data_IF_263951546332
#
_entry.id   IF_263951546332
#
_cell.length_a   1.000
_cell.length_b   1.000
_cell.length_c   1.000
_cell.angle_alpha   90.00
_cell.angle_beta   90.00
_cell.angle_gamma   90.00
#
_symmetry.space_group_name_H-M   'P 1'
#
loop_
_entity.id
_entity.type
_entity.pdbx_description
1 polymer ?
#
# COMPACT_ATOMS: atom_id res chain seq x y z
N UNK A 1 -16.64 47.34 -4.31
CA UNK A 1 -18.16 47.25 -3.77
C UNK A 1 -18.59 45.96 -2.62
N UNK A 2 -18.73 46.44 -1.56
CA UNK A 2 -18.57 45.55 -0.75
C UNK A 2 -20.14 44.31 -0.77
N UNK A 3 -20.20 43.17 -0.98
CA UNK A 3 -21.56 42.76 -0.88
C UNK A 3 -21.39 41.59 0.74
N UNK A 4 -22.54 42.48 1.50
CA UNK A 4 -22.85 41.79 2.57
C UNK A 4 -24.02 40.42 2.82
N UNK A 5 -23.11 39.84 3.84
CA UNK A 5 -24.29 38.43 4.17
C UNK A 5 -25.36 38.44 4.64
N UNK A 6 -26.50 38.05 4.13
CA UNK A 6 -27.72 38.19 4.89
C UNK A 6 -27.64 36.95 6.75
N UNK A 7 -28.46 37.54 7.38
CA UNK A 7 -28.16 37.30 8.85
C UNK A 7 -29.15 35.45 8.55
N UNK A 8 -28.45 34.95 10.05
CA UNK A 8 -29.49 33.49 9.95
C UNK A 8 -31.03 33.37 10.45
N UNK A 9 -32.09 33.10 10.40
CA UNK A 9 -33.89 33.47 11.10
C UNK A 9 -33.58 31.71 11.39
N UNK A 10 -33.51 32.13 12.99
CA UNK A 10 -33.82 30.52 13.94
C UNK A 10 -35.63 29.83 13.18
N UNK A 11 -35.14 28.85 12.76
CA UNK A 11 -36.85 28.18 12.65
C UNK A 11 -37.05 27.19 14.12
N UNK A 12 -36.71 27.20 14.96
CA UNK A 12 -37.31 26.15 16.08
C UNK A 12 -38.96 26.52 15.93
N UNK A 13 -40.13 25.63 15.40
CA UNK A 13 -41.28 25.15 15.76
C UNK A 13 -42.20 25.14 14.85
N UNK A 14 -42.62 23.66 14.42
CA UNK A 14 -43.57 22.70 14.15
C UNK A 14 -43.30 21.71 14.34
N UNK A 15 -44.23 21.43 15.15
CA UNK A 15 -44.36 19.65 15.60
C UNK A 15 -45.32 19.12 14.41
N UNK A 16 -44.46 18.16 13.88
CA UNK A 16 -45.22 16.94 13.12
C UNK A 16 -45.62 16.29 13.96
N UNK A 17 -47.11 15.60 14.02
CA UNK A 17 -47.47 14.40 14.89
C UNK A 17 -47.46 13.02 14.78
N UNK A 18 -46.36 12.65 13.55
CA UNK A 18 -46.07 11.13 12.95
C UNK A 18 -44.94 10.53 13.59
N UNK A 19 -44.59 11.33 14.83
CA UNK A 19 -43.30 10.53 15.75
C UNK A 19 -43.45 9.66 17.06
N UNK A 20 -44.82 9.29 17.55
CA UNK A 20 -45.79 8.88 18.88
C UNK A 20 -45.42 7.48 18.85
N UNK A 21 -44.35 6.73 18.38
CA UNK A 21 -44.82 4.93 18.35
C UNK A 21 -43.32 4.59 18.14
N UNK A 22 -42.09 5.16 18.86
CA UNK A 22 -41.23 4.51 19.29
C UNK A 22 -41.06 3.90 20.94
N UNK A 23 -41.55 2.48 21.14
CA UNK A 23 -41.06 2.46 22.51
C UNK A 23 -39.41 2.40 22.84
N UNK A 24 -39.56 3.07 24.22
CA UNK A 24 -38.55 3.07 24.95
C UNK A 24 -38.39 1.62 25.69
N UNK A 25 -37.39 0.76 25.02
CA UNK A 25 -36.72 -0.21 25.69
C UNK A 25 -35.31 -0.16 25.38
N UNK A 26 -33.84 0.88 25.54
CA UNK A 26 -32.56 0.46 25.82
C UNK A 26 -32.27 -0.80 25.53
N UNK A 27 -31.54 -1.23 24.68
CA UNK A 27 -31.30 -2.59 25.15
C UNK A 27 -30.05 -2.24 25.97
N UNK A 28 -30.08 -2.94 27.59
CA UNK A 28 -28.88 -3.13 28.11
C UNK A 28 -27.24 -3.54 27.68
N UNK A 29 -26.80 -2.73 27.29
CA UNK A 29 -25.77 -2.90 26.45
C UNK A 29 -24.27 -3.20 27.75
N UNK A 30 -24.11 -4.89 27.83
CA UNK A 30 -23.27 -5.88 28.90
C UNK A 30 -22.02 -5.06 28.61
N UNK A 31 -21.47 -4.42 29.49
CA UNK A 31 -20.12 -4.56 29.60
C UNK A 31 -18.93 -5.61 29.63
N UNK A 32 -18.88 -6.37 29.12
CA UNK A 32 -18.27 -7.79 28.70
C UNK A 32 -16.86 -7.06 28.78
N UNK A 33 -15.93 -7.35 29.69
CA UNK A 33 -14.20 -7.21 29.94
C UNK A 33 -13.88 -7.49 28.88
N UNK A 34 -13.18 -6.59 27.77
CA UNK A 34 -12.42 -6.85 26.78
C UNK A 34 -10.99 -7.61 27.46
N UNK A 35 -11.41 -8.80 27.34
CA UNK A 35 -10.20 -9.65 28.16
C UNK A 35 -9.63 -10.42 26.76
N UNK A 36 -8.06 -9.54 26.08
CA UNK A 36 -7.99 -9.40 24.87
C UNK A 36 -6.73 -10.80 25.50
N UNK A 37 -7.19 -11.74 24.60
CA UNK A 37 -6.75 -13.48 25.23
C UNK A 37 -5.38 -13.47 23.92
N UNK A 38 -4.28 -13.22 24.98
CA UNK A 38 -2.55 -13.19 24.04
C UNK A 38 -2.65 -14.39 24.01
N UNK A 39 -2.57 -14.94 22.58
CA UNK A 39 -1.71 -15.97 21.87
C UNK A 39 -0.16 -15.93 22.06
N UNK A 40 -0.02 -15.75 22.94
CA UNK A 40 1.73 -15.74 23.37
C UNK A 40 1.92 -17.17 22.40
N UNK A 41 2.56 -17.57 21.02
CA UNK A 41 3.30 -18.33 21.05
C UNK A 41 4.35 -17.90 20.86
N UNK A 42 5.34 -18.38 22.20
CA UNK A 42 6.65 -18.41 22.77
C UNK A 42 7.70 -19.00 21.39
N UNK A 43 8.21 -18.41 20.54
CA UNK A 43 8.77 -18.85 19.38
C UNK A 43 10.08 -19.97 20.10
N UNK A 44 10.67 -21.32 19.68
CA UNK A 44 11.79 -21.53 20.01
C UNK A 44 12.79 -20.53 20.06
N UNK A 45 14.31 -20.73 20.75
CA UNK A 45 14.85 -20.12 20.70
C UNK A 45 15.27 -21.18 19.38
N UNK A 46 15.98 -20.03 18.31
CA UNK A 46 16.08 -20.31 17.11
C UNK A 46 18.09 -21.24 17.31
N UNK A 47 18.62 -21.64 17.29
CA UNK A 47 20.13 -22.46 17.04
C UNK A 47 20.80 -21.59 16.15
N UNK A 48 20.88 -20.03 16.20
CA UNK A 48 21.74 -19.50 15.13
C UNK A 48 22.51 -19.64 14.81
N UNK A 49 22.70 -20.97 13.46
CA UNK A 49 23.85 -21.43 12.83
C UNK A 49 23.93 -19.77 12.26
N UNK A 50 25.61 -19.66 12.87
CA UNK A 50 26.22 -18.12 12.18
C UNK A 50 25.90 -18.39 10.50
N UNK A 51 25.45 -17.33 10.14
CA UNK A 51 24.92 -17.11 9.30
C UNK A 51 25.74 -16.97 8.14
N UNK A 52 26.27 -18.03 6.99
CA UNK A 52 27.05 -17.89 5.56
C UNK A 52 27.17 -15.91 5.36
N UNK A 53 27.68 -15.33 5.08
CA UNK A 53 28.12 -14.31 4.30
C UNK A 53 27.34 -14.59 3.44
N UNK A 54 26.25 -13.80 2.72
CA UNK A 54 25.56 -13.81 1.85
C UNK A 54 25.41 -12.41 1.12
N UNK A 55 26.60 -12.36 0.40
CA UNK A 55 26.84 -11.51 -0.86
C UNK A 55 26.63 -11.60 -2.33
N UNK A 56 25.77 -10.14 -2.33
CA UNK A 56 25.43 -9.63 -4.37
C UNK A 56 26.70 -10.46 -4.94
N UNK A 57 25.72 -10.98 -5.64
CA UNK A 57 26.60 -11.59 -7.20
C UNK A 57 26.16 -11.18 -8.35
N UNK A 58 24.96 -10.61 -8.71
CA UNK A 58 24.19 -10.00 -9.70
C UNK A 58 23.13 -9.01 -8.97
N UNK A 59 22.83 -8.07 -9.76
CA UNK A 59 21.59 -7.21 -10.17
C UNK A 59 21.37 -7.05 -11.37
N UNK A 60 19.69 -7.36 -11.64
CA UNK A 60 19.14 -7.67 -12.85
C UNK A 60 17.99 -6.82 -12.71
N UNK A 61 17.50 -5.69 -13.63
CA UNK A 61 16.67 -5.29 -13.61
C UNK A 61 15.81 -5.26 -15.20
N UNK A 62 14.76 -5.29 -15.01
CA UNK A 62 13.65 -5.01 -15.96
C UNK A 62 12.53 -4.40 -15.99
N UNK A 63 11.67 -3.98 -17.23
CA UNK A 63 10.41 -3.41 -17.18
C UNK A 63 9.33 -4.26 -16.94
N UNK A 64 8.77 -3.97 -16.42
CA UNK A 64 7.32 -4.81 -16.62
C UNK A 64 5.97 -4.10 -16.33
N UNK A 65 4.73 -4.25 -16.52
CA UNK A 65 3.82 -4.00 -16.36
C UNK A 65 2.95 -3.60 -15.43
N UNK A 66 2.39 -2.75 -14.66
CA UNK A 66 1.61 -2.97 -13.49
C UNK A 66 0.21 -2.91 -13.53
N UNK A 67 -0.72 -2.85 -12.47
CA UNK A 67 -2.53 -3.13 -12.55
C UNK A 67 -3.09 -2.17 -13.61
N UNK A 68 -2.23 -0.91 -14.02
CA UNK A 68 -3.12 0.31 -14.74
C UNK A 68 -2.65 0.14 -15.86
N UNK A 69 -1.87 -0.82 -16.28
CA UNK A 69 -1.10 -0.83 -17.83
C UNK A 69 -0.26 -0.22 -17.92
N UNK A 70 0.67 0.55 -16.72
CA UNK A 70 1.84 1.15 -16.98
C UNK A 70 3.15 0.56 -16.91
N UNK A 71 4.17 0.85 -17.33
CA UNK A 71 5.45 0.16 -17.12
C UNK A 71 5.87 0.65 -15.60
N UNK A 72 6.75 -0.52 -14.67
CA UNK A 72 6.99 0.00 -13.60
C UNK A 72 8.42 -1.39 -13.49
N UNK A 73 9.78 -0.83 -12.55
CA UNK A 73 10.71 -1.39 -12.51
C UNK A 73 10.55 -2.94 -11.75
N UNK A 74 10.76 -4.02 -12.15
CA UNK A 74 11.44 -5.34 -10.97
C UNK A 74 13.05 -5.36 -11.33
N UNK A 75 13.35 -6.02 -10.08
CA UNK A 75 14.80 -6.05 -9.52
C UNK A 75 14.77 -7.85 -9.10
N UNK A 76 15.66 -8.14 -10.17
CA UNK A 76 16.38 -9.74 -9.68
C UNK A 76 17.46 -9.77 -8.87
N UNK A 77 17.80 -9.54 -7.85
CA UNK A 77 18.93 -9.80 -6.97
C UNK A 77 19.40 -11.43 -6.96
N UNK A 78 21.02 -11.58 -7.35
CA UNK A 78 21.32 -13.74 -6.89
C UNK A 78 22.41 -12.72 -5.79
N UNK A 79 22.23 -13.85 -4.89
CA UNK A 79 23.71 -14.05 -4.05
C UNK A 79 23.82 -15.88 -4.63
N UNK A 80 24.50 -16.32 -4.25
CA UNK A 80 25.68 -17.22 -4.01
C UNK A 80 24.43 -18.41 -4.41
N UNK A 81 23.43 -18.72 -3.84
CA UNK A 81 22.47 -19.94 -4.08
C UNK A 81 21.00 -19.73 -4.46
N UNK A 82 20.59 -18.20 -4.48
CA UNK A 82 19.30 -17.86 -4.41
C UNK A 82 19.20 -16.56 -5.23
N UNK A 83 17.98 -16.68 -6.16
CA UNK A 83 17.20 -15.38 -6.72
C UNK A 83 16.26 -14.81 -5.85
N UNK A 84 16.63 -12.83 -5.73
CA UNK A 84 15.31 -12.33 -5.29
C UNK A 84 14.78 -11.44 -5.99
N UNK A 85 13.64 -11.52 -5.78
CA UNK A 85 12.68 -10.59 -6.81
C UNK A 85 11.73 -9.14 -6.06
N UNK A 86 11.66 -8.18 -6.62
CA UNK A 86 10.81 -7.24 -6.30
C UNK A 86 10.14 -6.42 -7.04
N UNK A 87 9.37 -5.83 -7.50
CA UNK A 87 8.71 -4.71 -8.27
C UNK A 87 8.07 -3.57 -7.47
N UNK A 88 8.40 -2.33 -7.97
CA UNK A 88 7.79 -1.43 -7.43
C UNK A 88 6.81 -1.33 -7.68
N UNK A 89 5.65 -0.57 -7.42
CA UNK A 89 4.13 0.17 -6.78
C UNK A 89 4.55 1.83 -7.96
N UNK A 90 3.42 1.96 -8.72
CA UNK A 90 4.14 3.16 -9.53
C UNK A 90 3.37 4.23 -8.68
N UNK A 91 4.15 5.33 -8.52
CA UNK A 91 3.19 6.70 -7.86
C UNK A 91 2.40 7.12 -9.37
N UNK A 92 0.96 7.86 -8.07
CA UNK A 92 0.24 8.63 -9.03
C UNK A 92 0.47 10.18 -8.38
N UNK A 93 0.80 10.37 -7.37
CA UNK A 93 1.25 11.39 -6.61
C UNK A 93 2.64 12.70 -6.97
N UNK A 94 2.33 13.68 -7.23
CA UNK A 94 3.85 14.50 -7.63
C UNK A 94 3.60 15.50 -6.97
N UNK A 95 3.87 15.00 -5.38
CA UNK A 95 4.05 15.36 -4.22
C UNK A 95 5.75 16.50 -4.66
N UNK A 96 5.47 17.89 -4.25
CA UNK A 96 6.94 18.26 -4.39
C UNK A 96 8.03 18.03 -3.28
N UNK A 97 7.53 17.34 -1.85
CA UNK A 97 8.33 16.62 -1.30
C UNK A 97 8.64 15.18 -1.23
N UNK A 98 7.74 14.67 -2.05
CA UNK A 98 8.21 12.83 -2.19
C UNK A 98 9.49 12.60 -3.32
N UNK A 99 9.76 11.54 -3.01
CA UNK A 99 11.07 10.72 -3.79
C UNK A 99 10.56 10.80 -5.10
N UNK A 100 11.33 10.87 -6.32
CA UNK A 100 11.24 11.57 -7.87
C UNK A 100 11.19 10.06 -8.50
N UNK A 101 10.21 9.34 -8.89
CA UNK A 101 10.20 7.96 -10.07
C UNK A 101 10.89 8.74 -11.33
N UNK A 102 11.62 7.88 -11.77
CA UNK A 102 12.46 7.98 -12.94
C UNK A 102 11.16 7.89 -14.05
N UNK A 103 10.97 8.55 -15.18
CA UNK A 103 10.22 8.67 -16.00
C UNK A 103 10.81 8.16 -17.49
N UNK A 104 11.06 7.66 -19.08
CA UNK A 104 11.85 8.11 -19.93
C UNK A 104 11.04 9.41 -20.47
N UNK A 105 9.94 9.98 -20.22
CA UNK A 105 9.05 11.32 -21.22
C UNK A 105 9.20 10.84 -22.91
N UNK A 106 9.24 9.91 -23.20
CA UNK A 106 9.10 9.63 -24.87
C UNK A 106 7.78 9.32 -25.24
N UNK A 107 7.22 10.35 -25.15
CA UNK A 107 5.39 10.28 -26.01
C UNK A 107 5.46 9.24 -26.70
N UNK A 108 6.56 9.11 -27.14
CA UNK A 108 5.66 7.79 -28.40
C UNK A 108 5.70 6.51 -28.32
N UNK A 109 6.43 6.03 -26.63
CA UNK A 109 6.25 4.65 -26.05
C UNK A 109 6.24 4.53 -24.35
N UNK A 110 4.47 3.93 -24.25
CA UNK A 110 3.53 3.93 -23.30
C UNK A 110 3.42 5.58 -22.72
N UNK A 111 3.46 6.68 -23.70
CA UNK A 111 2.80 7.52 -23.61
C UNK A 111 3.83 9.11 -22.37
N UNK A 112 4.97 8.07 -22.71
CA UNK A 112 5.92 8.74 -21.97
C UNK A 112 6.49 8.21 -20.45
N UNK A 113 5.59 6.91 -20.38
CA UNK A 113 5.70 6.31 -19.37
C UNK A 113 6.54 5.02 -19.01
N UNK A 114 7.58 5.03 -19.45
CA UNK A 114 8.70 3.91 -19.72
C UNK A 114 9.40 4.64 -18.40
N UNK A 115 10.20 3.24 -18.42
CA UNK A 115 11.19 3.04 -17.08
C UNK A 115 12.34 2.31 -17.35
N UNK A 116 12.92 3.25 -19.18
CA UNK A 116 14.23 2.27 -18.84
C UNK A 116 15.71 2.84 -18.53
N UNK A 117 14.68 4.43 -18.55
CA UNK A 117 16.34 4.34 -17.85
C UNK A 117 16.87 4.37 -16.43
N UNK A 118 15.22 3.70 -15.70
CA UNK A 118 15.64 3.66 -14.10
C UNK A 118 16.29 2.06 -14.13
N UNK A 119 15.74 0.90 -15.10
CA UNK A 119 16.33 0.13 -15.38
C UNK A 119 18.26 -0.11 -15.74
N UNK A 120 18.42 1.36 -16.90
CA UNK A 120 19.72 1.23 -17.02
C UNK A 120 20.39 1.71 -15.80
N UNK A 121 19.88 2.84 -14.88
CA UNK A 121 20.63 2.73 -13.74
C UNK A 121 21.09 1.86 -12.74
N UNK A 122 20.25 0.71 -12.85
CA UNK A 122 20.20 -0.55 -12.17
C UNK A 122 21.50 -1.43 -12.54
N UNK A 123 20.87 -1.22 -14.06
CA UNK A 123 22.02 -2.24 -14.29
C UNK A 123 23.44 -2.51 -14.79
N UNK A 124 23.69 -0.71 -14.86
CA UNK A 124 25.04 -0.34 -15.11
C UNK A 124 25.77 0.76 -14.29
N UNK A 125 25.17 1.20 -13.40
CA UNK A 125 25.19 2.03 -12.07
C UNK A 125 25.33 1.11 -10.63
N UNK A 126 23.96 0.89 -9.86
CA UNK A 126 23.80 0.34 -8.86
C UNK A 126 24.59 -1.17 -8.80
N UNK A 127 23.86 -2.14 -9.71
CA UNK A 127 24.28 -3.03 -10.04
C UNK A 127 25.63 -3.81 -9.93
N UNK A 128 26.97 -3.11 -10.46
CA UNK A 128 28.20 -3.25 -10.58
C UNK A 128 28.51 -2.46 -9.19
N UNK A 129 28.13 -1.50 -8.38
CA UNK A 129 28.64 -1.04 -6.97
C UNK A 129 28.24 -1.72 -5.72
N UNK A 130 26.85 -2.65 -6.21
CA UNK A 130 26.65 -3.33 -5.15
C UNK A 130 27.43 -4.88 -5.08
N UNK A 131 27.94 -5.68 -5.78
CA UNK A 131 28.90 -6.25 -5.98
C UNK A 131 29.95 -7.09 -4.93
N UNK A 132 29.28 -8.04 -4.37
CA UNK A 132 29.80 -8.53 -3.09
C UNK A 132 29.88 -7.63 -2.00
N UNK A 133 28.63 -6.57 -1.77
CA UNK A 133 27.98 -6.33 -0.83
C UNK A 133 27.36 -7.68 -0.09
N UNK A 134 27.40 -7.33 1.45
CA UNK A 134 26.74 -8.42 2.17
C UNK A 134 25.03 -7.71 2.25
N UNK A 135 23.83 -8.51 1.93
CA UNK A 135 22.83 -8.01 2.30
C UNK A 135 22.03 -7.91 3.40
N UNK A 136 22.84 -8.57 4.28
CA UNK A 136 22.27 -8.75 5.87
C UNK A 136 22.39 -7.47 6.44
N UNK A 137 23.07 -6.27 6.18
CA UNK A 137 22.94 -5.01 6.63
C UNK A 137 21.90 -4.24 5.58
N UNK A 138 20.76 -4.24 5.85
CA UNK A 138 20.02 -3.22 4.90
C UNK A 138 20.62 -1.58 5.12
N UNK A 139 20.98 -1.28 5.99
CA UNK A 139 20.96 0.51 6.16
C UNK A 139 22.47 1.11 4.86
N UNK A 140 23.26 0.10 5.36
CA UNK A 140 24.26 0.02 4.55
C UNK A 140 24.17 0.27 3.47
N UNK A 141 23.23 -1.41 2.93
CA UNK A 141 23.49 -1.27 1.22
C UNK A 141 22.60 0.56 1.08
N UNK A 142 21.48 0.72 1.77
CA UNK A 142 20.31 1.47 1.28
C UNK A 142 21.24 3.02 1.22
N UNK A 143 22.35 3.17 2.54
CA UNK A 143 23.45 4.24 2.22
C UNK A 143 24.07 4.76 1.18
N UNK A 144 24.81 3.76 0.98
CA UNK A 144 25.54 2.94 -0.97
C UNK A 144 24.72 3.97 -1.53
N UNK A 145 23.24 3.73 -1.54
CA UNK A 145 22.48 3.78 -3.23
C UNK A 145 21.70 5.08 -2.73
N UNK A 146 21.89 5.65 -1.78
CA UNK A 146 21.65 7.26 -1.60
C UNK A 146 22.86 7.95 -1.81
N UNK A 147 24.42 7.40 -1.51
CA UNK A 147 25.46 8.19 -1.37
C UNK A 147 26.05 8.20 -3.15
N UNK A 148 25.39 7.09 -3.66
CA UNK A 148 25.43 7.05 -5.15
C UNK A 148 24.69 8.05 -6.04
N UNK A 149 23.31 8.49 -5.62
CA UNK A 149 22.59 9.39 -6.13
C UNK A 149 23.09 10.67 -5.75
N UNK A 150 23.52 10.77 -4.52
CA UNK A 150 23.80 12.32 -4.06
C UNK A 150 22.45 13.20 -4.06
N UNK A 151 21.03 12.82 -4.56
CA UNK A 151 20.23 13.90 -4.25
C UNK A 151 19.15 13.79 -3.57
N UNK A 152 19.07 14.85 -2.77
CA UNK A 152 17.89 14.83 -1.20
C UNK A 152 16.27 14.03 -1.96
N UNK A 153 15.66 14.01 -2.76
CA UNK A 153 15.05 13.18 -3.44
C UNK A 153 14.97 12.03 -4.45
N UNK A 154 16.47 11.70 -5.13
CA UNK A 154 16.49 10.28 -5.43
C UNK A 154 16.17 10.51 -6.76
N UNK A 155 16.50 12.16 -7.32
CA UNK A 155 16.12 12.07 -8.72
C UNK A 155 16.67 11.81 -9.70
N UNK A 156 18.41 11.37 -9.30
CA UNK A 156 19.55 11.39 -10.01
C UNK A 156 18.88 9.85 -10.74
N UNK A 157 19.00 8.64 -9.80
CA UNK A 157 19.07 7.46 -9.90
C UNK A 157 17.13 6.99 -10.45
N UNK A 158 16.55 7.85 -9.53
CA UNK A 158 15.51 7.03 -9.59
C UNK A 158 14.77 6.74 -8.03
N UNK A 159 13.65 7.13 -7.01
CA UNK A 159 13.40 6.48 -6.63
C UNK A 159 12.57 5.26 -6.90
N UNK A 160 12.34 4.90 -7.78
CA UNK A 160 12.01 3.26 -8.47
C UNK A 160 12.83 2.47 -8.68
N UNK A 161 14.25 3.05 -9.01
CA UNK A 161 15.67 2.36 -9.04
C UNK A 161 15.92 2.22 -7.65
N UNK A 162 16.21 3.12 -6.93
CA UNK A 162 16.52 2.58 -5.98
C UNK A 162 15.84 1.73 -4.52
N UNK A 163 14.24 1.97 -5.19
CA UNK A 163 13.41 0.99 -4.00
C UNK A 163 13.40 -0.34 -4.61
N UNK A 164 13.35 -0.69 -5.99
CA UNK A 164 13.54 -1.55 -6.62
C UNK A 164 14.88 -2.93 -6.09
N UNK A 165 15.83 -2.07 -5.66
CA UNK A 165 17.49 -2.90 -5.45
C UNK A 165 16.76 -2.89 -3.80
N UNK A 166 16.71 -1.80 -3.04
CA UNK A 166 16.51 -2.19 -1.71
C UNK A 166 15.77 -3.28 -0.84
N UNK A 167 14.60 -3.59 -2.04
CA UNK A 167 13.48 -4.18 -1.60
C UNK A 167 14.01 -5.90 -1.72
N UNK A 168 14.79 -5.82 -2.90
CA UNK A 168 15.43 -7.42 -3.42
C UNK A 168 16.50 -7.75 -2.41
N UNK A 169 17.56 -6.76 -1.70
CA UNK A 169 18.07 -6.92 -0.63
C UNK A 169 17.41 -7.42 0.65
N UNK A 170 16.51 -6.20 1.11
CA UNK A 170 15.56 -7.00 1.75
C UNK A 170 15.17 -8.27 2.10
N UNK A 171 14.50 -8.98 0.97
CA UNK A 171 14.03 -10.43 0.84
C UNK A 171 15.81 -11.00 0.86
N UNK A 172 17.09 -10.93 0.06
CA UNK A 172 17.65 -11.82 0.41
C UNK A 172 18.29 -11.65 2.25
N UNK A 173 18.40 -10.43 2.32
CA UNK A 173 18.70 -10.47 3.99
C UNK A 173 17.63 -11.52 4.86
N UNK A 174 16.26 -11.60 4.23
CA UNK A 174 15.45 -12.51 5.30
C UNK A 174 15.80 -14.17 4.68
N UNK A 175 16.35 -14.21 3.16
CA UNK A 175 16.66 -15.47 2.85
C UNK A 175 18.13 -16.36 3.56
N UNK A 176 19.02 -15.23 4.14
CA UNK A 176 20.35 -14.96 4.49
C UNK A 176 19.95 -15.90 6.05
N UNK A 177 19.27 -15.45 6.64
CA UNK A 177 18.66 -15.58 7.37
C UNK A 177 17.51 -16.56 8.27
N UNK A 178 17.42 -16.97 6.84
CA UNK A 178 16.58 -18.33 6.83
C UNK A 178 15.26 -17.72 7.77
N UNK A 179 14.67 -16.74 7.76
CA UNK A 179 13.52 -16.02 8.35
C UNK A 179 12.58 -15.49 7.68
N UNK A 180 11.00 -16.11 7.52
CA UNK A 180 10.10 -14.76 7.01
C UNK A 180 10.39 -13.60 6.89
N UNK A 181 10.27 -12.96 5.64
CA UNK A 181 10.38 -11.41 5.36
C UNK A 181 9.92 -10.67 6.38
N UNK A 182 8.78 -11.18 7.20
CA UNK A 182 7.93 -10.48 7.90
C UNK A 182 8.95 -10.05 9.00
N UNK A 183 9.61 -11.11 9.84
CA UNK A 183 10.15 -11.21 11.10
C UNK A 183 11.69 -10.72 10.31
N UNK A 184 11.98 -11.06 9.73
CA UNK A 184 13.27 -9.98 9.07
C UNK A 184 12.98 -8.12 9.26
N UNK A 185 12.08 -7.91 8.39
CA UNK A 185 11.64 -6.59 9.00
C UNK A 185 11.09 -6.14 10.11
N UNK A 186 11.05 -7.06 11.01
CA UNK A 186 10.54 -6.83 12.94
C UNK A 186 12.08 -6.59 13.30
N UNK A 187 13.06 -7.14 12.83
CA UNK A 187 14.25 -7.32 13.43
C UNK A 187 14.94 -6.32 12.87
N UNK A 188 14.75 -5.26 11.47
CA UNK A 188 15.59 -4.18 11.39
C UNK A 188 15.20 -2.84 11.57
N UNK A 189 13.39 -3.11 12.17
CA UNK A 189 12.54 -2.09 12.07
C UNK A 189 12.80 -1.71 14.03
N UNK A 190 13.69 -2.47 14.40
CA UNK A 190 13.32 -3.11 16.28
C UNK A 190 12.11 -3.00 16.91
N UNK A 191 10.96 -3.32 15.76
CA UNK A 191 9.88 -3.70 16.56
C UNK A 191 9.77 -4.68 17.48
N UNK A 192 9.10 -4.58 18.70
CA UNK A 192 9.20 -5.35 19.61
C UNK A 192 7.88 -6.69 19.19
N UNK A 193 6.68 -6.55 19.01
CA UNK A 193 5.82 -7.18 18.98
C UNK A 193 4.83 -7.22 17.98
N UNK A 194 4.92 -8.47 17.02
CA UNK A 194 3.92 -7.89 15.97
C UNK A 194 2.85 -8.53 15.96
N UNK A 195 2.26 -7.47 15.03
CA UNK A 195 0.46 -7.27 15.22
C UNK A 195 -0.02 -7.23 13.93
N UNK A 196 -1.14 -8.34 13.90
CA UNK A 196 -1.52 -8.34 12.24
C UNK A 196 -2.83 -7.15 12.66
N UNK A 197 -2.94 -6.42 10.90
CA UNK A 197 -3.19 -5.36 10.97
C UNK A 197 -4.79 -5.18 10.92
N UNK A 198 -5.17 -4.48 10.94
CA UNK A 198 -6.81 -4.04 10.36
C UNK A 198 -7.04 -3.74 9.00
N UNK A 199 -7.73 -4.10 8.51
CA UNK A 199 -7.48 -4.06 6.82
C UNK A 199 -8.53 -3.07 6.20
N UNK A 200 -8.16 -2.18 5.53
CA UNK A 200 -9.21 -0.86 5.08
C UNK A 200 -9.37 -1.28 3.78
N UNK A 201 -10.64 -1.47 3.40
CA UNK A 201 -10.71 -2.32 2.08
C UNK A 201 -11.65 -1.05 1.28
N UNK A 202 -10.86 -0.20 0.32
CA UNK A 202 -11.57 0.56 -0.62
C UNK A 202 -12.87 -0.23 -1.02
N UNK A 203 -14.11 0.62 -0.81
CA UNK A 203 -15.33 0.04 -1.94
C UNK A 203 -16.33 0.83 -2.37
N UNK A 204 -16.00 2.72 -2.15
CA UNK A 204 -16.17 3.39 -3.05
C UNK A 204 -15.35 4.69 -3.86
N UNK A 205 -15.29 4.28 -4.89
CA UNK A 205 -14.24 5.89 -5.68
C UNK A 205 -15.07 6.98 -5.34
N UNK A 206 -14.63 8.36 -5.55
CA UNK A 206 -15.12 9.17 -5.79
C UNK A 206 -13.65 10.22 -6.35
N UNK A 207 -13.83 11.25 -6.94
CA UNK A 207 -12.67 12.13 -6.51
C UNK A 207 -12.08 12.23 -8.22
N UNK A 208 -10.78 12.18 -8.04
CA UNK A 208 -9.26 12.00 -8.95
C UNK A 208 -10.06 10.49 -9.56
N UNK A 209 -10.24 9.50 -8.83
CA UNK A 209 -10.58 8.09 -8.70
C UNK A 209 -11.86 7.40 -9.78
N UNK A 210 -12.38 8.61 -9.72
CA UNK A 210 -14.07 8.31 -10.57
C UNK A 210 -14.53 9.56 -11.32
N UNK A 211 -15.66 8.55 -12.42
CA UNK A 211 -15.93 10.21 -13.29
C UNK A 211 -17.18 10.46 -12.82
N UNK A 212 -17.74 10.52 -11.52
CA UNK A 212 -18.86 10.86 -10.39
C UNK A 212 -18.61 11.92 -9.98
N UNK A 213 -20.07 12.26 -9.31
CA UNK A 213 -20.13 13.62 -8.54
C UNK A 213 -19.41 13.71 -6.68
N UNK A 214 -18.51 12.53 -6.70
CA UNK A 214 -18.79 12.40 -4.75
C UNK A 214 -17.14 13.12 -5.22
N UNK A 215 -17.30 13.94 -4.26
CA UNK A 215 -15.88 15.09 -4.01
C UNK A 215 -14.82 14.38 -3.32
N UNK A 216 -15.47 13.49 -2.39
CA UNK A 216 -14.23 12.68 -1.60
C UNK A 216 -13.89 10.70 -2.34
N UNK A 217 -12.76 10.81 -2.31
CA UNK A 217 -11.37 10.20 -3.13
C UNK A 217 -11.48 8.96 -2.94
N UNK A 218 -11.86 8.40 -1.55
CA UNK A 218 -12.27 6.92 -1.53
C UNK A 218 -12.80 6.75 -0.06
N UNK A 219 -14.19 5.60 -0.39
CA UNK A 219 -14.35 5.30 1.38
C UNK A 219 -14.01 3.84 1.65
N UNK A 220 -14.01 3.55 2.91
CA UNK A 220 -13.13 2.33 3.12
C UNK A 220 -14.50 1.74 4.01
N UNK A 221 -14.08 0.52 4.19
CA UNK A 221 -14.61 -0.70 5.09
C UNK A 221 -13.62 -0.73 6.15
N UNK A 222 -13.67 -0.91 7.06
CA UNK A 222 -12.56 -1.66 8.53
C UNK A 222 -13.37 -2.57 9.61
N UNK A 223 -13.43 -3.49 9.35
CA UNK A 223 -13.89 -4.90 10.36
C UNK A 223 -13.21 -4.94 11.57
N UNK A 224 -13.03 -3.58 12.26
CA UNK A 224 -12.28 -3.52 13.53
C UNK A 224 -12.78 -4.26 15.02
N UNK A 225 -14.28 -5.28 14.27
CA UNK A 225 -14.70 -6.20 15.40
C UNK A 225 -14.00 -7.86 15.38
N UNK A 226 -13.40 -7.75 13.84
CA UNK A 226 -12.79 -9.00 13.60
C UNK A 226 -12.02 -9.53 14.84
N UNK A 227 -12.11 -10.78 14.72
CA UNK A 227 -11.34 -11.96 16.36
C UNK A 227 -9.73 -11.62 15.40
N UNK A 228 -9.64 -11.87 14.00
CA UNK A 228 -8.70 -12.10 13.29
C UNK A 228 -8.09 -11.96 12.08
N UNK A 229 -7.40 -11.40 11.09
CA UNK A 229 -7.32 -11.30 9.97
C UNK A 229 -8.13 -12.47 8.77
N UNK A 230 -8.11 -13.49 9.34
CA UNK A 230 -8.87 -14.06 7.91
C UNK A 230 -10.40 -13.83 8.64
N UNK A 231 -10.91 -13.64 9.62
CA UNK A 231 -12.43 -13.02 9.61
C UNK A 231 -12.54 -11.64 8.93
N UNK A 232 -11.66 -10.51 9.88
CA UNK A 232 -11.68 -9.57 8.75
C UNK A 232 -11.37 -9.71 7.28
N UNK A 233 -11.16 -10.09 6.59
CA UNK A 233 -10.68 -10.41 5.22
C UNK A 233 -12.37 -10.85 4.71
N UNK A 234 -12.87 -11.98 5.45
CA UNK A 234 -13.78 -12.81 5.29
C UNK A 234 -15.46 -11.38 5.67
N UNK A 235 -14.94 -10.82 6.35
CA UNK A 235 -16.49 -9.71 6.57
C UNK A 235 -16.18 -8.52 5.39
N UNK A 236 -15.00 -7.89 5.00
CA UNK A 236 -14.50 -7.11 3.99
C UNK A 236 -15.21 -7.74 2.50
N UNK A 237 -15.22 -9.12 2.28
CA UNK A 237 -15.61 -9.78 1.25
C UNK A 237 -16.69 -9.75 1.14
N UNK A 238 -17.83 -10.12 2.26
CA UNK A 238 -19.31 -10.59 2.35
C UNK A 238 -19.75 -8.90 2.33
N UNK A 239 -19.45 -8.15 2.32
CA UNK A 239 -19.83 -6.93 2.57
C UNK A 239 -19.83 -5.57 1.62
N UNK A 240 -18.65 -6.33 0.35
CA UNK A 240 -18.35 -5.67 -0.75
C UNK A 240 -19.28 -6.38 -1.75
N UNK A 241 -19.40 -7.88 -1.82
CA UNK A 241 -20.34 -8.28 -2.62
C UNK A 241 -21.68 -8.22 -2.22
N UNK A 242 -22.36 -8.13 -1.32
CA UNK A 242 -23.34 -7.21 -0.71
C UNK A 242 -23.56 -6.15 -1.49
N UNK A 243 -22.28 -4.52 -1.19
CA UNK A 243 -22.95 -3.43 -1.76
C UNK A 243 -22.70 -3.89 -3.16
N UNK A 244 -22.05 -4.73 -3.83
CA UNK A 244 -22.34 -5.09 -5.23
C UNK A 244 -23.46 -5.20 -5.92
N UNK A 245 -24.41 -5.88 -5.30
CA UNK A 245 -25.56 -5.94 -5.42
C UNK A 245 -26.75 -5.20 -5.22
N UNK A 246 -26.19 -3.98 -4.38
CA UNK A 246 -27.18 -2.97 -3.71
C UNK A 246 -27.21 -1.86 -4.81
N UNK A 247 -25.66 -1.72 -5.62
CA UNK A 247 -25.40 -1.31 -6.41
C UNK A 247 -25.86 -1.15 -7.75
N UNK A 248 -26.16 -2.84 -8.29
CA UNK A 248 -26.56 -3.38 -9.27
C UNK A 248 -27.94 -2.56 -9.74
N UNK A 249 -28.64 -3.00 -8.10
CA UNK A 249 -30.40 -2.76 -8.00
C UNK A 249 -30.62 -1.83 -8.52
N UNK A 250 -29.72 -0.44 -8.04
CA UNK A 250 -29.84 0.73 -7.85
C UNK A 250 -29.55 1.57 -8.83
N UNK A 251 -27.97 1.67 -9.38
CA UNK A 251 -27.61 1.97 -10.79
C UNK A 251 -27.25 1.19 -11.81
N UNK A 252 -27.72 0.10 -11.62
CA UNK A 252 -27.68 -0.77 -13.23
C UNK A 252 -26.24 -1.15 -13.02
N UNK A 253 -26.72 -2.54 -14.18
CA UNK A 253 -25.17 -3.74 -13.94
C UNK A 253 -23.53 -2.56 -14.29
N UNK A 254 -23.57 -1.82 -15.41
CA UNK A 254 -22.64 -0.66 -15.56
C UNK A 254 -22.02 0.08 -14.40
N UNK A 255 -22.84 0.74 -12.95
CA UNK A 255 -22.08 1.35 -12.00
C UNK A 255 -21.89 -0.45 -11.04
N UNK A 256 -21.34 -1.57 -11.17
CA UNK A 256 -20.86 -2.71 -10.67
C UNK A 256 -18.90 -2.82 -11.66
N UNK A 257 -18.32 -1.65 -12.48
CA UNK A 257 -17.38 -2.12 -12.90
C UNK A 257 -16.50 -1.46 -11.74
N UNK A 258 -15.42 -1.58 -11.81
CA UNK A 258 -14.30 -1.29 -10.44
C UNK A 258 -13.20 0.08 -11.35
N UNK A 259 -13.30 0.91 -9.98
CA UNK A 259 -11.40 1.91 -10.51
C UNK A 259 -10.51 1.28 -10.66
N UNK A 260 -9.34 1.46 -10.51
CA UNK A 260 -7.88 1.12 -10.29
C UNK A 260 -8.04 0.52 -9.20
N UNK A 261 -8.35 0.75 -7.87
CA UNK A 261 -8.42 0.00 -7.01
C UNK A 261 -8.92 -1.13 -5.76
N UNK A 262 -9.95 -1.31 -7.44
CA UNK A 262 -11.15 -2.54 -7.16
C UNK A 262 -12.53 -2.11 -6.56
N UNK A 263 -12.52 -0.63 -6.19
CA UNK A 263 -13.79 0.39 -5.73
C UNK A 263 -14.57 0.33 -6.64
N UNK A 264 -16.22 0.90 -6.29
CA UNK A 264 -17.09 0.89 -7.07
C UNK A 264 -17.03 2.03 -7.24
N UNK A 265 -17.75 3.14 -8.73
CA UNK A 265 -17.93 4.38 -9.10
C UNK A 265 -19.33 4.80 -9.34
N UNK A 266 -20.50 4.52 -8.64
CA UNK A 266 -21.69 4.44 -8.82
C UNK A 266 -21.67 6.49 -9.01
N UNK A 267 -22.39 6.58 -9.71
CA UNK A 267 -22.87 7.74 -9.99
C UNK A 267 -24.28 8.27 -9.00
N UNK A 268 -23.26 8.87 -7.70
CA UNK A 268 -24.11 9.14 -7.09
C UNK A 268 -24.33 10.69 -6.81
N UNK A 269 -25.03 11.12 -6.44
CA UNK A 269 -25.34 12.74 -5.84
C UNK A 269 -25.05 12.70 -4.53
N UNK A 270 -24.08 13.89 -3.84
CA UNK A 270 -23.73 14.15 -2.16
C UNK A 270 -24.30 14.71 -2.20
#
# INVERSE_FOLDING_TARGET
MALATPPATNFLNKKNPLLNNFSTKQPKISTRSLVIRNSATVAPPSTVKVAKECKVKSVKARQIIDSRGNPTVEVDLITDDQLYRSAVPSGASTGIYEALELRDGDKSVYGGKGVLSAVQNINHILGPKLLGVDVRNQADVDAIMLDIDGTPNKAKLGANAILGVSLSVCRAGAGAKGVPLYKHIQEISGTKELVMPVPAFNVINGGSHAGNNLAMQEFMILPVGATNFAEALRMGSEVYHTLKKIIEKKYGQDACNVGDEGGFAPQCSG
#
